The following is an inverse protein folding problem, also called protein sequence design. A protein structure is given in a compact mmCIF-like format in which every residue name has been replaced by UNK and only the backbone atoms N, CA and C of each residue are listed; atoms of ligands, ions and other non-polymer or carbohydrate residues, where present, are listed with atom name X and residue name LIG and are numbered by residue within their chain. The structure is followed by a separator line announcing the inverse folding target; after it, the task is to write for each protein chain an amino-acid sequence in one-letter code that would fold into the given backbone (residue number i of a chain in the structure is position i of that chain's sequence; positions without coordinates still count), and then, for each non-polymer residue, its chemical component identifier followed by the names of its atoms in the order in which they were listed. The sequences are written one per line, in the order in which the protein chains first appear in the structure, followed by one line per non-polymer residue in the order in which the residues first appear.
data_IF_246643414157
#
_entry.id   IF_246643414157
#
_cell.length_a   1.000
_cell.length_b   1.000
_cell.length_c   1.000
_cell.angle_alpha   90.00
_cell.angle_beta   90.00
_cell.angle_gamma   90.00
#
_symmetry.space_group_name_H-M   'P 1'
#
loop_
_entity.id
_entity.type
_entity.pdbx_description
1 polymer ?
#
# COMPACT_ATOMS: atom_id res chain seq x y z
N UNK A 1 9.30 69.65 -9.56
CA UNK A 1 9.50 69.21 -8.44
C UNK A 1 8.55 69.02 -7.26
N UNK A 2 8.05 68.20 -6.53
CA UNK A 2 8.12 66.52 -6.91
C UNK A 2 6.62 65.97 -8.24
N UNK A 3 6.61 65.01 -8.90
CA UNK A 3 7.48 63.78 -8.15
C UNK A 3 6.55 62.87 -9.10
N UNK A 4 6.45 62.43 -10.51
CA UNK A 4 5.58 61.63 -11.60
C UNK A 4 6.21 60.11 -11.10
N UNK A 5 5.55 59.52 -10.46
CA UNK A 5 5.79 57.76 -10.47
C UNK A 5 5.05 57.47 -12.00
N UNK A 6 5.71 56.52 -12.70
CA UNK A 6 4.76 55.53 -13.97
C UNK A 6 4.91 54.22 -12.66
N UNK A 7 3.74 54.00 -12.85
CA UNK A 7 3.34 52.23 -12.21
C UNK A 7 3.69 51.43 -13.03
N UNK A 8 4.50 50.47 -12.43
CA UNK A 8 5.17 49.03 -13.24
C UNK A 8 4.17 48.06 -13.72
N UNK A 9 4.50 47.80 -14.92
CA UNK A 9 3.00 47.50 -15.34
C UNK A 9 2.88 45.28 -14.38
N UNK A 10 2.13 45.53 -14.27
CA UNK A 10 1.80 43.74 -13.56
C UNK A 10 2.62 43.12 -14.60
N UNK A 11 3.44 41.68 -14.07
CA UNK A 11 4.48 40.79 -14.55
C UNK A 11 3.01 39.65 -15.08
N UNK A 12 3.51 39.04 -16.08
CA UNK A 12 2.82 38.45 -17.19
C UNK A 12 3.20 37.03 -15.84
N UNK A 13 2.26 36.06 -16.14
CA UNK A 13 2.21 34.40 -15.96
C UNK A 13 3.62 34.49 -16.93
N UNK A 14 4.74 33.81 -16.30
CA UNK A 14 6.13 33.72 -16.45
C UNK A 14 6.12 32.41 -17.39
N UNK A 15 6.92 32.07 -18.45
CA UNK A 15 6.46 30.85 -19.46
C UNK A 15 6.76 29.74 -18.98
N UNK A 16 7.39 29.34 -17.95
CA UNK A 16 7.42 28.43 -16.96
C UNK A 16 6.05 27.72 -16.78
N UNK A 17 5.36 28.57 -16.21
CA UNK A 17 3.77 28.25 -15.52
C UNK A 17 3.03 27.22 -16.64
N UNK A 18 3.47 27.62 -18.25
CA UNK A 18 2.80 27.50 -19.41
C UNK A 18 3.66 25.94 -20.18
N UNK A 19 4.30 25.95 -19.97
CA UNK A 19 5.36 24.29 -20.05
C UNK A 19 4.94 23.95 -19.12
N UNK A 20 4.84 23.29 -18.10
CA UNK A 20 4.44 23.24 -16.77
C UNK A 20 2.52 22.62 -16.91
N UNK A 21 1.76 23.44 -16.98
CA UNK A 21 0.38 23.08 -17.95
C UNK A 21 0.17 22.27 -19.07
N UNK A 22 1.32 22.47 -20.30
CA UNK A 22 1.33 22.02 -21.34
C UNK A 22 2.28 20.13 -21.46
N UNK A 23 3.11 19.83 -20.32
CA UNK A 23 3.72 18.49 -19.90
C UNK A 23 2.92 17.71 -18.96
N UNK A 24 1.60 18.30 -18.38
CA UNK A 24 0.17 17.74 -17.94
C UNK A 24 -0.60 17.63 -18.40
N UNK A 25 -1.08 18.16 -19.64
CA UNK A 25 -2.24 17.44 -20.50
C UNK A 25 -1.41 16.61 -21.56
N UNK A 26 -0.24 16.79 -21.93
CA UNK A 26 0.54 15.42 -22.76
C UNK A 26 0.36 14.17 -22.10
N UNK A 27 0.66 14.50 -20.49
CA UNK A 27 0.89 12.93 -19.68
C UNK A 27 -0.71 12.17 -19.60
N UNK A 28 -1.62 13.43 -19.76
CA UNK A 28 -2.88 12.96 -19.74
C UNK A 28 -3.19 12.57 -20.96
N UNK A 29 -2.83 13.32 -22.03
CA UNK A 29 -3.21 12.67 -23.40
C UNK A 29 -2.47 11.12 -23.86
N UNK A 30 -1.70 11.11 -23.60
CA UNK A 30 -0.64 9.39 -23.48
C UNK A 30 -1.56 8.67 -22.61
N UNK A 31 -1.89 8.92 -21.69
CA UNK A 31 -2.71 7.92 -20.57
C UNK A 31 -4.04 7.43 -21.59
N UNK A 32 -4.88 9.16 -22.27
CA UNK A 32 -6.26 8.48 -22.69
C UNK A 32 -5.56 7.73 -24.41
N UNK A 33 -4.83 7.86 -24.75
CA UNK A 33 -4.64 7.43 -25.93
C UNK A 33 -3.71 5.48 -26.04
N UNK A 34 -3.38 5.69 -24.80
CA UNK A 34 -3.18 4.27 -24.46
C UNK A 34 -4.07 2.93 -24.33
N UNK A 35 -5.32 2.63 -25.16
CA UNK A 35 -5.99 2.11 -25.01
C UNK A 35 -5.77 0.96 -24.59
N UNK A 36 -4.54 -0.20 -24.33
CA UNK A 36 -4.34 -1.36 -23.54
C UNK A 36 -4.03 -0.83 -22.09
N UNK A 37 -4.69 -0.04 -21.38
CA UNK A 37 -4.18 -0.14 -20.03
C UNK A 37 -6.27 -1.38 -19.33
N UNK A 38 -7.06 -0.90 -20.18
CA UNK A 38 -7.70 -1.69 -19.56
C UNK A 38 -8.19 -2.78 -19.90
N UNK A 39 -6.94 -3.39 -20.92
CA UNK A 39 -7.26 -4.61 -21.01
C UNK A 39 -6.08 -5.43 -20.43
N UNK A 40 -5.24 -4.84 -20.20
CA UNK A 40 -4.39 -5.22 -18.57
C UNK A 40 -5.10 -5.31 -17.21
N UNK A 41 -5.12 -4.46 -16.95
CA UNK A 41 -6.33 -4.34 -16.03
C UNK A 41 -7.30 -5.63 -15.71
N UNK A 42 -7.87 -5.73 -16.66
CA UNK A 42 -9.01 -7.28 -16.95
C UNK A 42 -8.34 -7.95 -17.28
N UNK A 43 -7.22 -8.18 -17.73
CA UNK A 43 -6.48 -9.66 -17.88
C UNK A 43 -5.95 -9.95 -16.33
N UNK A 44 -5.47 -9.28 -15.55
CA UNK A 44 -4.84 -9.30 -14.26
C UNK A 44 -6.50 -9.87 -13.38
N UNK A 45 -7.29 -8.76 -13.30
CA UNK A 45 -9.01 -8.88 -12.90
C UNK A 45 -9.78 -10.49 -13.01
N UNK A 46 -9.35 -11.25 -14.34
CA UNK A 46 -9.78 -12.19 -15.07
C UNK A 46 -8.91 -13.47 -14.31
N UNK A 47 -8.20 -13.46 -14.26
CA UNK A 47 -7.27 -14.75 -13.43
C UNK A 47 -6.51 -14.16 -12.21
N UNK A 48 -7.21 -14.66 -10.37
CA UNK A 48 -6.69 -13.83 -9.84
C UNK A 48 -5.70 -14.87 -9.23
N UNK A 49 -4.75 -14.39 -8.75
CA UNK A 49 -3.49 -15.19 -8.42
C UNK A 49 -3.23 -14.56 -6.78
N UNK A 50 -2.85 -15.53 -5.51
CA UNK A 50 -2.04 -15.08 -4.25
C UNK A 50 -1.00 -15.45 -4.07
N UNK A 51 -0.29 -15.04 -4.11
CA UNK A 51 1.85 -15.62 -3.55
C UNK A 51 2.08 -16.02 -4.65
N UNK A 52 1.47 -16.51 -5.55
CA UNK A 52 2.15 -17.27 -7.09
C UNK A 52 1.67 -16.56 -8.15
N UNK A 53 2.12 -14.74 -8.31
CA UNK A 53 1.15 -14.03 -9.43
C UNK A 53 2.20 -14.16 -10.68
N UNK A 54 1.96 -15.43 -11.01
CA UNK A 54 2.63 -15.49 -12.45
C UNK A 54 2.27 -15.11 -13.79
N UNK A 55 0.84 -15.05 -13.32
CA UNK A 55 -0.09 -14.64 -15.27
C UNK A 55 -0.20 -13.29 -15.18
N UNK A 56 -0.34 -12.68 -13.52
CA UNK A 56 0.05 -10.79 -13.86
C UNK A 56 1.26 -10.23 -13.91
N UNK A 57 2.34 -10.76 -13.60
CA UNK A 57 3.40 -10.72 -13.62
C UNK A 57 4.06 -10.84 -15.07
N UNK A 58 3.56 -12.25 -16.12
CA UNK A 58 3.49 -12.02 -16.89
C UNK A 58 2.89 -11.23 -17.99
N UNK A 59 1.58 -10.46 -17.59
CA UNK A 59 0.81 -9.24 -18.23
C UNK A 59 1.64 -8.42 -18.14
N UNK A 60 2.05 -8.23 -17.17
CA UNK A 60 2.78 -6.24 -17.15
C UNK A 60 4.37 -6.49 -17.47
N UNK A 61 4.66 -7.43 -17.30
CA UNK A 61 6.63 -7.44 -18.34
C UNK A 61 6.03 -7.08 -19.60
N UNK A 62 5.17 -8.12 -20.08
CA UNK A 62 4.87 -8.29 -21.46
C UNK A 62 4.61 -6.67 -21.64
N UNK A 63 3.32 -6.63 -21.28
CA UNK A 63 2.97 -4.85 -21.58
C UNK A 63 3.81 -3.73 -21.83
N UNK A 64 5.01 -3.79 -20.90
CA UNK A 64 6.31 -3.11 -20.62
C UNK A 64 7.49 -3.19 -22.28
N UNK A 65 7.01 -4.46 -22.52
CA UNK A 65 8.22 -4.88 -23.51
C UNK A 65 7.54 -4.60 -24.25
N UNK A 66 6.25 -4.22 -25.15
CA UNK A 66 5.32 -3.99 -26.11
C UNK A 66 5.02 -2.64 -26.09
N UNK A 67 5.42 -2.26 -25.17
CA UNK A 67 5.27 -0.37 -25.55
C UNK A 67 6.63 0.44 -26.50
N UNK A 68 5.59 1.00 -27.54
CA UNK A 68 6.38 2.06 -28.71
C UNK A 68 7.30 3.04 -28.16
N UNK A 69 8.26 3.09 -28.92
CA UNK A 69 9.22 2.02 -29.97
C UNK A 69 9.98 1.09 -29.27
N UNK A 70 9.67 0.29 -28.52
CA UNK A 70 9.82 -1.09 -28.67
C UNK A 70 11.03 -1.72 -27.76
N UNK A 71 11.53 -0.49 -27.13
CA UNK A 71 13.14 -0.28 -26.86
C UNK A 71 13.38 0.56 -25.60
N UNK A 72 11.84 1.61 -25.20
CA UNK A 72 12.35 2.62 -24.43
C UNK A 72 12.67 2.08 -23.15
N UNK A 73 12.09 1.28 -22.63
CA UNK A 73 11.76 0.47 -21.02
C UNK A 73 13.40 -0.36 -21.27
N UNK A 74 14.51 0.10 -20.06
CA UNK A 74 15.57 -0.81 -19.77
C UNK A 74 15.28 -1.50 -18.49
N UNK A 75 15.08 -3.00 -18.96
CA UNK A 75 14.66 -3.96 -17.73
C UNK A 75 16.12 -4.56 -17.17
N UNK A 76 16.68 -4.32 -16.65
CA UNK A 76 17.70 -4.52 -16.20
C UNK A 76 18.55 -4.70 -14.43
N UNK A 77 18.91 -6.00 -14.38
CA UNK A 77 19.58 -6.10 -13.20
C UNK A 77 21.39 -5.55 -12.87
N UNK A 78 21.50 -4.55 -11.76
CA UNK A 78 23.07 -4.60 -11.57
C UNK A 78 23.96 -3.60 -12.55
N UNK A 79 25.03 -2.90 -11.55
CA UNK A 79 26.16 -2.05 -12.06
C UNK A 79 27.39 -2.08 -11.39
N UNK A 80 28.54 -1.32 -11.98
CA UNK A 80 29.42 -2.01 -11.45
C UNK A 80 30.52 -1.38 -10.91
N UNK A 81 31.82 -0.46 -11.53
CA UNK A 81 32.88 -0.08 -11.39
C UNK A 81 33.03 1.07 -10.52
N UNK A 82 34.33 0.70 -10.23
CA UNK A 82 35.28 1.79 -9.45
C UNK A 82 36.00 3.32 -9.46
N UNK A 83 35.78 3.57 -10.66
CA UNK A 83 36.00 4.93 -11.21
C UNK A 83 35.08 5.15 -11.86
N UNK A 84 33.96 5.05 -12.24
CA UNK A 84 32.87 5.35 -12.79
C UNK A 84 32.05 6.32 -11.75
N UNK A 85 31.95 7.63 -12.74
CA UNK A 85 30.63 8.68 -11.97
C UNK A 85 29.56 8.28 -13.11
N UNK A 86 28.06 8.43 -12.19
CA UNK A 86 26.56 8.14 -12.28
C UNK A 86 25.74 9.81 -12.40
N UNK A 87 25.89 10.35 -12.81
CA UNK A 87 24.92 11.78 -12.98
C UNK A 87 23.60 11.36 -13.81
N UNK A 88 22.76 11.40 -12.36
CA UNK A 88 21.39 11.26 -12.15
C UNK A 88 20.35 12.18 -11.56
N UNK A 89 19.38 13.10 -11.80
CA UNK A 89 18.42 13.88 -10.97
C UNK A 89 17.48 13.42 -10.17
N UNK A 90 16.60 12.84 -10.94
CA UNK A 90 15.54 12.24 -9.83
C UNK A 90 15.35 10.74 -10.08
N UNK A 91 15.27 9.97 -9.43
CA UNK A 91 14.03 8.52 -9.35
C UNK A 91 13.03 8.24 -9.29
N UNK A 92 11.92 8.11 -9.94
CA UNK A 92 10.44 8.40 -9.56
C UNK A 92 10.22 6.63 -9.85
N UNK A 93 9.66 5.83 -8.47
CA UNK A 93 9.33 4.98 -9.05
C UNK A 93 7.69 4.37 -8.50
N UNK A 94 6.77 4.32 -9.72
CA UNK A 94 5.17 3.53 -9.45
C UNK A 94 5.60 2.48 -9.27
N UNK A 95 4.36 1.97 -7.86
CA UNK A 95 4.11 0.74 -7.72
C UNK A 95 3.33 0.19 -8.03
N UNK A 96 2.90 -1.38 -8.62
CA UNK A 96 1.86 -2.06 -9.34
C UNK A 96 1.96 -3.08 -8.15
N UNK A 97 0.73 -2.79 -7.83
CA UNK A 97 0.39 -4.14 -6.90
C UNK A 97 -0.69 -5.38 -7.89
N UNK A 98 -0.62 -6.70 -7.71
CA UNK A 98 -1.76 -7.19 -8.92
C UNK A 98 -1.89 -8.83 -8.09
N UNK A 99 -1.87 -9.06 -6.65
CA UNK A 99 -2.22 -10.26 -5.79
C UNK A 99 -3.67 -10.40 -5.73
N UNK A 100 -4.71 -11.22 -5.15
CA UNK A 100 -5.60 -11.48 -4.81
C UNK A 100 -6.11 -12.05 -3.92
N UNK A 101 -7.43 -11.83 -3.32
CA UNK A 101 -7.75 -12.96 -1.85
C UNK A 101 -8.33 -13.79 -2.41
N UNK A 102 -7.78 -14.77 -1.53
CA UNK A 102 -8.42 -16.52 -1.57
C UNK A 102 -9.96 -16.93 -1.39
N UNK A 103 -10.21 -17.10 -2.42
CA UNK A 103 -11.97 -17.33 -2.52
C UNK A 103 -11.97 -16.50 -3.25
N UNK A 104 -12.19 -14.97 -2.96
CA UNK A 104 -13.03 -13.83 -3.34
C UNK A 104 -11.99 -13.00 -4.66
N UNK A 105 -11.17 -13.38 -5.15
CA UNK A 105 -10.38 -12.75 -6.28
C UNK A 105 -9.57 -11.12 -5.93
N UNK A 106 -9.75 -10.35 -6.61
CA UNK A 106 -9.00 -9.13 -6.53
C UNK A 106 -10.52 -8.24 -5.71
N UNK A 107 -10.77 -8.51 -4.63
CA UNK A 107 -11.88 -8.28 -3.72
C UNK A 107 -11.13 -6.56 -2.82
N UNK A 108 -9.83 -6.43 -2.89
CA UNK A 108 -9.18 -5.38 -2.88
C UNK A 108 -8.80 -4.46 -3.85
N UNK A 109 -8.45 -4.98 -4.99
CA UNK A 109 -9.12 -3.83 -6.41
C UNK A 109 -7.47 -3.56 -6.96
N UNK A 110 -6.64 -4.45 -6.55
CA UNK A 110 -4.84 -4.78 -6.97
C UNK A 110 -4.59 -4.65 -8.65
N UNK A 111 -6.01 -5.25 -9.35
CA UNK A 111 -6.19 -4.71 -10.75
C UNK A 111 -5.95 -3.58 -11.44
N UNK A 112 -6.51 -2.41 -10.63
CA UNK A 112 -6.59 -1.51 -10.96
C UNK A 112 -5.39 -0.68 -10.42
N UNK A 113 -5.04 -1.13 -9.16
CA UNK A 113 -3.95 -0.32 -8.67
C UNK A 113 -2.32 -0.44 -9.48
N UNK A 114 -2.16 -1.89 -10.27
CA UNK A 114 -1.11 -2.41 -11.37
C UNK A 114 -1.55 -1.16 -12.42
N UNK A 115 -2.63 -1.38 -12.92
CA UNK A 115 -3.22 0.20 -14.46
C UNK A 115 -2.90 1.03 -13.68
N UNK A 116 -3.07 1.77 -12.35
CA UNK A 116 -2.68 3.62 -11.89
C UNK A 116 -1.08 3.25 -12.21
N UNK A 117 -0.15 2.38 -11.77
CA UNK A 117 1.03 2.33 -11.55
C UNK A 117 1.21 2.57 -12.98
N UNK A 118 0.99 1.51 -13.72
CA UNK A 118 1.64 1.41 -15.59
C UNK A 118 1.05 2.27 -16.40
N UNK A 119 -0.01 3.17 -16.05
CA UNK A 119 -0.88 4.11 -16.82
C UNK A 119 0.19 5.86 -16.41
N UNK A 120 0.18 5.69 -15.36
CA UNK A 120 0.82 6.94 -14.67
C UNK A 120 2.51 6.97 -15.13
N UNK A 121 3.20 5.96 -15.24
CA UNK A 121 4.13 5.99 -15.81
C UNK A 121 4.87 6.21 -17.69
N UNK A 122 3.29 6.06 -18.00
CA UNK A 122 3.14 5.85 -19.37
C UNK A 122 3.33 7.67 -19.71
N UNK A 123 2.00 7.98 -19.07
CA UNK A 123 1.73 9.23 -18.88
C UNK A 123 3.02 10.52 -18.72
N UNK A 124 4.03 10.08 -17.60
CA UNK A 124 4.98 10.68 -17.50
C UNK A 124 6.27 10.54 -18.04
N UNK A 125 6.44 9.39 -19.01
CA UNK A 125 7.38 9.05 -20.15
C UNK A 125 6.88 10.14 -21.63
N UNK A 126 5.44 9.53 -21.81
CA UNK A 126 5.31 10.72 -23.01
C UNK A 126 5.21 12.12 -22.98
N UNK A 127 5.07 12.45 -21.60
CA UNK A 127 4.91 14.29 -21.29
C UNK A 127 6.75 14.81 -21.52
N UNK A 128 7.60 13.69 -21.23
CA UNK A 128 8.89 13.98 -21.36
C UNK A 128 9.45 14.06 -22.75
N UNK A 129 8.73 12.62 -23.58
CA UNK A 129 9.36 12.69 -24.55
C UNK A 129 8.63 13.94 -25.64
N UNK A 130 8.05 14.18 -25.65
CA UNK A 130 7.73 15.37 -26.08
C UNK A 130 7.92 16.72 -26.06
N UNK A 131 9.32 16.70 -25.09
CA UNK A 131 9.72 18.31 -24.77
C UNK A 131 10.56 18.98 -25.77
N UNK A 132 10.54 20.04 -26.29
CA UNK A 132 11.56 20.73 -27.34
C UNK A 132 13.03 20.27 -27.01
N UNK A 133 13.87 20.09 -26.83
CA UNK A 133 15.00 19.48 -26.58
C UNK A 133 15.27 17.91 -25.99
N UNK A 134 16.97 18.15 -25.43
CA UNK A 134 16.65 16.86 -24.45
C UNK A 134 16.08 16.97 -23.04
N UNK A 135 15.80 15.54 -22.86
CA UNK A 135 14.14 15.29 -22.01
C UNK A 135 15.77 15.53 -20.36
N UNK A 136 15.13 16.23 -19.31
CA UNK A 136 15.73 15.89 -18.13
C UNK A 136 16.22 14.80 -17.64
N UNK A 137 17.55 14.55 -16.96
CA UNK A 137 17.76 13.42 -16.52
C UNK A 137 17.18 12.53 -15.21
N UNK A 138 15.95 12.39 -15.78
CA UNK A 138 14.79 11.43 -14.73
C UNK A 138 14.97 10.00 -15.03
N UNK A 139 15.08 8.95 -13.98
CA UNK A 139 14.91 7.66 -13.96
C UNK A 139 13.58 7.17 -13.86
N UNK A 140 12.44 7.06 -14.82
CA UNK A 140 11.03 6.84 -14.70
C UNK A 140 11.42 4.94 -14.27
N UNK A 141 10.92 4.42 -13.12
CA UNK A 141 10.81 2.71 -12.66
C UNK A 141 9.44 2.54 -12.41
N UNK A 142 9.09 1.71 -12.90
CA UNK A 142 7.58 0.54 -12.81
C UNK A 142 8.49 -0.53 -11.68
N UNK A 143 7.96 -0.79 -10.74
CA UNK A 143 8.01 -1.85 -9.88
C UNK A 143 6.75 -2.88 -9.53
N UNK A 144 6.84 -3.90 -10.17
CA UNK A 144 5.57 -4.71 -9.61
C UNK A 144 6.21 -5.60 -7.82
N UNK A 145 5.10 -5.83 -7.28
CA UNK A 145 5.08 -5.47 -5.66
C UNK A 145 4.00 -6.75 -5.78
N UNK A 146 4.29 -7.94 -5.59
CA UNK A 146 3.39 -9.22 -5.39
C UNK A 146 3.09 -9.34 -3.73
N UNK A 147 2.19 -10.17 -3.25
CA UNK A 147 1.94 -10.44 -2.11
C UNK A 147 1.71 -9.73 -0.60
N UNK A 148 0.91 -8.16 -0.86
CA UNK A 148 0.49 -7.42 -0.21
C UNK A 148 -0.58 -7.84 0.65
N UNK A 149 -1.13 -8.92 0.44
CA UNK A 149 -2.38 -9.27 1.32
C UNK A 149 -1.86 -10.27 1.96
N UNK A 150 -1.17 -11.12 2.39
CA UNK A 150 -0.75 -11.91 3.18
C UNK A 150 0.72 -12.45 3.30
N UNK A 151 1.72 -11.68 2.70
CA UNK A 151 3.01 -12.18 2.66
C UNK A 151 4.06 -10.81 2.59
N UNK A 152 3.96 -9.47 2.58
CA UNK A 152 4.68 -8.23 2.24
C UNK A 152 5.44 -8.37 1.76
N UNK A 153 5.35 -8.45 0.22
CA UNK A 153 6.51 -8.64 -0.65
C UNK A 153 7.29 -7.18 -0.72
N UNK A 154 6.68 -6.18 -0.57
CA UNK A 154 7.47 -5.01 -0.44
C UNK A 154 8.69 -5.04 0.40
N UNK A 155 8.67 -5.93 1.44
CA UNK A 155 9.80 -5.91 2.60
C UNK A 155 10.73 -6.73 1.78
N UNK A 156 10.49 -7.74 1.49
CA UNK A 156 11.34 -8.52 0.45
C UNK A 156 12.24 -7.76 -0.34
N UNK A 157 11.61 -6.60 -1.03
CA UNK A 157 12.12 -5.66 -2.30
C UNK A 157 12.82 -5.02 -1.50
N UNK A 158 12.43 -4.47 -0.24
CA UNK A 158 13.37 -3.36 0.38
C UNK A 158 14.62 -4.09 0.88
N UNK A 159 14.60 -5.12 1.44
CA UNK A 159 16.04 -6.08 1.77
C UNK A 159 16.85 -6.74 0.73
N UNK A 160 16.08 -6.84 -0.83
CA UNK A 160 16.99 -7.06 -2.15
C UNK A 160 17.68 -5.82 -2.38
N UNK A 161 16.97 -4.92 -1.87
CA UNK A 161 17.65 -3.12 -2.29
C UNK A 161 16.73 -3.25 -3.32
N UNK A 162 15.72 -2.90 -3.95
CA UNK A 162 14.88 -2.66 -5.16
C UNK A 162 14.48 -1.06 -4.87
N UNK A 163 14.46 -0.80 -3.83
CA UNK A 163 14.21 0.57 -2.84
C UNK A 163 15.23 1.78 -2.98
N UNK A 164 16.37 1.26 -3.07
CA UNK A 164 17.58 2.11 -2.55
C UNK A 164 17.82 2.73 -3.96
N UNK A 165 18.73 4.46 -3.40
CA UNK A 165 18.32 5.07 -4.86
C UNK A 165 17.42 5.67 -5.14
N UNK A 166 15.97 5.87 -4.96
CA UNK A 166 14.58 6.05 -5.36
C UNK A 166 14.88 7.45 -4.64
N UNK A 167 14.38 8.48 -5.20
CA UNK A 167 13.83 9.72 -4.88
C UNK A 167 12.50 10.42 -4.34
N UNK A 168 11.54 9.21 -5.10
CA UNK A 168 10.16 9.56 -4.53
C UNK A 168 9.40 8.41 -5.19
N UNK A 169 8.11 7.67 -4.29
CA UNK A 169 7.36 6.83 -4.48
C UNK A 169 5.89 6.82 -4.94
N UNK A 170 5.88 6.27 -5.67
CA UNK A 170 3.93 6.47 -6.05
C UNK A 170 3.26 5.62 -5.96
N UNK A 171 1.63 5.66 -5.35
CA UNK A 171 1.35 4.14 -5.64
C UNK A 171 -0.31 4.94 -5.32
N UNK A 172 -1.46 3.99 -5.96
CA UNK A 172 -2.51 4.52 -5.11
C UNK A 172 -3.52 3.27 -5.19
N UNK A 173 -4.50 3.39 -4.33
CA UNK A 173 -5.29 2.52 -4.17
C UNK A 173 -7.34 2.57 -4.00
N UNK A 174 -7.93 1.54 -4.78
CA UNK A 174 -9.21 2.20 -4.74
C UNK A 174 -9.79 1.50 -3.46
N UNK A 175 -10.57 2.70 -3.62
CA UNK A 175 -12.10 2.72 -2.51
C UNK A 175 -13.52 3.51 -2.61
N UNK A 176 -13.68 3.49 -1.30
CA UNK A 176 -15.33 4.04 -1.69
C UNK A 176 -15.16 5.60 -1.73
N UNK A 177 -14.09 6.26 -1.24
CA UNK A 177 -14.01 7.84 -1.44
C UNK A 177 -12.66 8.04 -2.13
N UNK A 178 -12.48 9.29 -2.35
CA UNK A 178 -11.26 10.17 -2.94
C UNK A 178 -10.38 10.71 -1.22
N UNK A 179 -9.53 10.14 -1.33
CA UNK A 179 -8.16 10.96 0.02
C UNK A 179 -6.87 10.90 -0.78
N UNK A 180 -6.41 11.79 -0.16
CA UNK A 180 -5.10 12.19 -0.81
C UNK A 180 -3.98 11.20 0.30
N UNK A 181 -4.62 10.82 1.46
CA UNK A 181 -4.12 10.05 2.45
C UNK A 181 -5.20 9.73 3.17
N UNK A 182 -4.73 8.10 3.99
CA UNK A 182 -5.76 8.02 5.08
C UNK A 182 -4.59 7.06 5.93
N UNK A 183 -4.82 7.52 7.34
CA UNK A 183 -3.85 6.36 8.46
C UNK A 183 -4.07 5.38 8.48
N UNK A 184 -3.12 4.54 7.45
CA UNK A 184 -2.70 2.96 7.47
C UNK A 184 -2.03 2.48 8.77
N UNK A 185 -2.23 1.47 9.53
CA UNK A 185 -1.61 1.01 10.79
C UNK A 185 -1.16 0.20 10.98
N UNK A 186 -0.04 0.18 11.65
CA UNK A 186 1.10 -1.16 11.60
C UNK A 186 -0.21 -2.30 11.92
N UNK A 187 0.32 -3.28 11.85
CA UNK A 187 0.34 -4.54 12.11
C UNK A 187 1.00 -5.97 12.60
N UNK A 188 0.96 -6.71 13.28
CA UNK A 188 1.40 -8.00 13.25
C UNK A 188 0.53 -9.17 13.12
N UNK A 189 0.30 -10.46 12.34
CA UNK A 189 -0.30 -11.32 12.46
C UNK A 189 0.42 -12.71 12.97
N UNK A 190 -0.68 -13.20 13.65
CA UNK A 190 -0.08 -14.56 14.55
C UNK A 190 -0.52 -15.72 14.61
N UNK A 191 -0.41 -16.70 13.99
CA UNK A 191 -0.58 -18.31 14.21
C UNK A 191 -0.29 -18.92 15.44
N UNK A 192 -1.26 -19.31 16.53
CA UNK A 192 -1.16 -19.55 18.06
C UNK A 192 -1.91 -21.36 17.49
N UNK A 193 -0.92 -22.14 18.34
CA UNK A 193 -1.36 -23.46 18.30
C UNK A 193 -1.49 -24.12 19.52
N UNK A 194 -2.38 -24.77 20.04
CA UNK A 194 -2.54 -25.63 20.94
C UNK A 194 -2.39 -27.08 20.72
N UNK A 195 -1.56 -27.44 22.03
CA UNK A 195 -1.40 -29.08 21.98
C UNK A 195 -1.72 -29.83 23.08
N UNK A 196 -2.53 -30.39 23.72
CA UNK A 196 -2.85 -31.05 24.41
C UNK A 196 -3.22 -32.77 24.07
N UNK A 197 -3.87 -33.86 24.29
CA UNK A 197 -4.41 -35.09 24.45
C UNK A 197 -5.42 -35.64 24.13
N UNK A 198 -6.02 -36.44 23.31
CA UNK A 198 -7.00 -36.97 23.25
C UNK A 198 -7.26 -38.09 24.03
N UNK A 199 -8.58 -38.02 24.03
CA UNK A 199 -9.19 -38.57 25.03
C UNK A 199 -10.89 -38.94 24.63
N UNK A 200 -11.50 -40.23 24.78
CA UNK A 200 -13.07 -40.33 24.50
C UNK A 200 -13.77 -39.32 25.34
N UNK A 201 -14.30 -38.91 25.08
CA UNK A 201 -15.21 -37.39 25.51
C UNK A 201 -16.12 -37.76 26.76
N UNK A 202 -16.96 -39.00 26.71
CA UNK A 202 -17.64 -39.29 27.39
C UNK A 202 -17.11 -40.69 28.44
N UNK A 203 -16.42 -40.67 28.16
CA UNK A 203 -15.75 -42.36 29.04
C UNK A 203 -14.38 -42.00 29.77
N UNK A 204 -13.31 -40.98 29.47
CA UNK A 204 -12.30 -40.94 30.24
C UNK A 204 -12.22 -39.52 29.96
N UNK A 205 -13.10 -38.07 30.08
CA UNK A 205 -12.49 -36.84 29.53
C UNK A 205 -11.10 -36.14 30.59
N UNK A 206 -11.45 -36.99 31.67
CA UNK A 206 -10.17 -36.52 32.84
C UNK A 206 -8.57 -37.20 32.37
N UNK A 207 -8.93 -38.30 30.83
CA UNK A 207 -7.69 -38.45 30.62
C UNK A 207 -7.08 -37.57 29.78
N UNK A 208 -7.97 -36.63 29.26
CA UNK A 208 -7.66 -35.58 27.55
C UNK A 208 -7.00 -34.25 28.72
N UNK A 209 -6.67 -33.65 27.76
CA UNK A 209 -6.20 -32.66 27.55
C UNK A 209 -6.74 -31.32 26.59
N UNK A 210 -7.61 -30.92 26.61
CA UNK A 210 -8.13 -29.93 25.53
C UNK A 210 -7.79 -28.94 24.90
N UNK A 211 -7.59 -29.38 23.90
CA UNK A 211 -6.77 -28.07 22.83
C UNK A 211 -8.11 -27.17 22.48
N UNK A 212 -9.04 -27.32 22.38
CA UNK A 212 -10.36 -26.77 21.95
C UNK A 212 -10.52 -25.63 23.21
N UNK A 213 -10.64 -26.13 24.37
CA UNK A 213 -11.29 -25.36 25.44
C UNK A 213 -9.91 -24.19 25.32
N UNK A 214 -8.97 -24.50 24.90
CA UNK A 214 -7.03 -23.64 25.14
C UNK A 214 -7.79 -22.17 24.36
N UNK A 215 -8.19 -22.99 22.95
CA UNK A 215 -8.70 -21.83 21.97
C UNK A 215 -9.86 -21.10 22.60
N UNK A 216 -11.04 -21.71 23.19
CA UNK A 216 -11.95 -20.83 23.12
C UNK A 216 -11.58 -19.78 24.40
N UNK A 217 -11.21 -20.29 25.74
CA UNK A 217 -10.39 -19.52 26.91
C UNK A 217 -9.53 -18.76 26.15
N UNK A 218 -8.73 -18.45 25.07
CA UNK A 218 -7.72 -17.65 24.62
C UNK A 218 -9.15 -16.69 23.79
N UNK A 219 -10.36 -16.81 23.00
CA UNK A 219 -10.81 -16.41 22.54
C UNK A 219 -11.91 -15.03 23.48
N UNK A 220 -12.27 -15.66 24.69
CA UNK A 220 -12.97 -15.25 25.74
C UNK A 220 -11.99 -13.87 26.63
N UNK A 221 -10.14 -14.20 26.34
CA UNK A 221 -9.43 -13.36 27.71
C UNK A 221 -9.14 -12.12 26.53
N UNK A 222 -9.53 -12.64 24.82
CA UNK A 222 -9.03 -11.38 24.22
C UNK A 222 -10.18 -10.53 24.00
N UNK A 223 -11.49 -10.92 24.66
CA UNK A 223 -12.81 -11.00 23.85
C UNK A 223 -12.71 -9.57 25.26
N UNK A 224 -12.28 -9.71 26.76
CA UNK A 224 -12.39 -8.91 27.88
C UNK A 224 -10.81 -8.29 27.92
N UNK A 225 -9.68 -8.61 27.62
CA UNK A 225 -8.90 -8.01 26.76
C UNK A 225 -9.15 -6.45 26.29
N UNK A 226 -10.49 -6.15 25.08
CA UNK A 226 -11.12 -4.67 24.32
C UNK A 226 -11.02 -4.06 25.61
N UNK A 227 -11.78 -4.32 26.71
CA UNK A 227 -11.85 -3.26 27.57
C UNK A 227 -10.98 -2.32 28.56
N UNK A 228 -8.86 -2.74 28.13
CA UNK A 228 -8.10 -2.14 28.73
C UNK A 228 -7.57 -1.97 27.27
N UNK A 229 -7.66 -2.07 26.02
CA UNK A 229 -7.04 -1.49 24.68
C UNK A 229 -7.42 -0.43 24.75
N UNK A 230 -6.98 0.17 23.56
CA UNK A 230 -6.87 2.11 23.21
C UNK A 230 -7.87 1.73 22.13
N UNK A 231 -8.63 2.90 21.83
CA UNK A 231 -9.75 2.66 20.90
C UNK A 231 -9.73 2.82 19.57
N UNK A 232 -7.86 3.13 19.29
CA UNK A 232 -7.30 3.22 18.00
C UNK A 232 -7.22 1.50 18.01
N UNK A 233 -6.85 0.60 18.77
CA UNK A 233 -6.23 -0.36 18.88
C UNK A 233 -7.24 -1.84 18.26
N UNK A 234 -7.00 -2.54 17.12
CA UNK A 234 -7.79 -3.90 17.16
C UNK A 234 -6.98 -4.95 17.24
N UNK A 235 -8.09 -5.87 17.28
CA UNK A 235 -7.67 -7.47 17.57
C UNK A 235 -8.78 -8.55 17.06
N UNK A 236 -8.63 -9.40 15.80
CA UNK A 236 -9.60 -9.92 15.72
C UNK A 236 -8.54 -11.13 14.69
N UNK A 237 -9.66 -12.14 14.90
CA UNK A 237 -8.46 -13.65 14.00
C UNK A 237 -10.04 -14.72 14.24
N UNK A 238 -9.62 -15.86 13.89
CA UNK A 238 -10.60 -17.09 13.63
C UNK A 238 -9.73 -18.38 14.26
N UNK A 239 -10.63 -19.07 14.48
CA UNK A 239 -10.11 -20.67 15.24
C UNK A 239 -9.99 -21.36 13.62
N UNK A 240 -9.03 -21.67 13.11
CA UNK A 240 -8.82 -22.39 11.91
C UNK A 240 -8.85 -24.05 12.22
N UNK A 241 -8.53 -24.07 13.30
CA UNK A 241 -8.81 -25.61 13.41
C UNK A 241 -9.24 -25.98 14.82
N UNK A 242 -10.59 -26.36 15.17
CA UNK A 242 -11.01 -26.63 16.41
C UNK A 242 -11.39 -28.28 16.93
N UNK A 243 -10.67 -28.99 16.09
CA UNK A 243 -11.06 -30.53 16.62
C UNK A 243 -11.80 -30.95 15.09
N UNK A 244 -12.09 -32.15 15.36
CA UNK A 244 -12.39 -33.31 14.69
C UNK A 244 -13.73 -34.08 14.76
N UNK A 245 -14.06 -34.41 16.09
CA UNK A 245 -15.53 -35.25 16.20
C UNK A 245 -15.52 -34.61 17.56
N UNK A 246 -17.05 -34.39 17.56
CA UNK A 246 -17.34 -34.07 19.11
C UNK A 246 -17.16 -35.24 20.33
N UNK A 247 -16.80 -36.70 20.20
CA UNK A 247 -16.98 -37.74 20.80
C UNK A 247 -15.26 -37.93 20.82
N UNK A 248 -14.86 -36.98 20.90
CA UNK A 248 -13.47 -36.92 20.62
C UNK A 248 -12.92 -35.52 21.52
N UNK A 249 -11.69 -35.49 22.80
CA UNK A 249 -11.05 -34.56 23.39
C UNK A 249 -10.22 -33.95 22.04
N UNK A 250 -10.49 -32.58 21.62
CA UNK A 250 -9.43 -32.24 20.87
C UNK A 250 -7.49 -32.35 21.20
N UNK A 251 -6.79 -32.90 20.78
CA UNK A 251 -5.66 -32.81 21.34
C UNK A 251 -4.87 -31.60 20.72
N UNK A 252 -5.57 -30.83 19.68
CA UNK A 252 -4.84 -29.96 18.57
C UNK A 252 -6.10 -29.11 18.53
N UNK A 253 -5.85 -27.41 18.54
CA UNK A 253 -6.16 -26.49 17.66
C UNK A 253 -5.40 -25.42 17.48
N UNK A 254 -5.83 -24.54 16.24
CA UNK A 254 -5.54 -23.67 15.61
C UNK A 254 -6.31 -22.34 15.23
N UNK A 255 -5.31 -21.22 15.81
CA UNK A 255 -5.72 -19.93 15.67
C UNK A 255 -4.88 -18.99 14.64
N UNK A 256 -5.81 -17.77 13.75
CA UNK A 256 -4.93 -16.86 13.10
C UNK A 256 -5.38 -15.48 13.69
N UNK A 257 -4.57 -14.50 14.46
CA UNK A 257 -4.91 -13.26 14.69
C UNK A 257 -4.30 -12.60 14.14
N UNK A 258 -4.90 -10.86 14.06
CA UNK A 258 -4.20 -9.89 13.33
C UNK A 258 -4.21 -8.83 14.70
N UNK A 259 -3.22 -8.39 14.53
CA UNK A 259 -3.19 -6.89 15.62
C UNK A 259 -3.11 -5.89 15.11
N UNK A 260 -3.84 -4.90 15.23
CA UNK A 260 -3.46 -3.07 14.69
C UNK A 260 -3.23 -1.98 15.49
N UNK A 261 -2.43 -1.62 15.30
CA UNK A 261 -2.10 -0.41 16.33
C UNK A 261 -1.85 1.07 15.26
N UNK A 262 -2.17 2.44 15.97
CA UNK A 262 -1.33 3.40 15.10
C UNK A 262 0.19 3.43 14.36
N UNK A 263 0.55 2.91 15.49
CA UNK A 263 2.34 2.78 15.23
C UNK A 263 3.08 1.81 15.58
N UNK A 264 4.31 1.42 15.05
CA UNK A 264 5.41 0.83 15.90
C UNK A 264 5.56 0.74 16.92
N UNK A 265 5.15 1.78 17.71
CA UNK A 265 5.56 1.75 19.08
C UNK A 265 4.42 1.01 19.80
N UNK A 266 3.03 1.40 19.35
CA UNK A 266 2.02 0.63 20.54
C UNK A 266 1.88 -0.72 19.55
N UNK A 267 1.96 -1.45 18.86
CA UNK A 267 1.82 -2.67 18.03
C UNK A 267 2.58 -3.52 19.01
N UNK A 268 3.86 -3.57 19.31
CA UNK A 268 4.43 -4.36 20.74
C UNK A 268 3.72 -4.47 22.12
N UNK A 269 3.31 -3.37 22.26
CA UNK A 269 2.48 -3.41 23.77
C UNK A 269 0.92 -4.21 23.83
N UNK A 270 0.31 -3.98 22.24
CA UNK A 270 -1.08 -4.70 22.26
C UNK A 270 -0.46 -6.34 21.85
N UNK A 271 0.82 -6.88 20.75
CA UNK A 271 0.80 -8.14 20.50
C UNK A 271 1.48 -8.73 21.86
N UNK A 272 2.24 -8.36 23.29
CA UNK A 272 2.52 -8.76 24.02
C UNK A 272 0.97 -9.37 24.78
N UNK A 273 0.28 -7.60 25.30
CA UNK A 273 -0.99 -8.21 25.92
C UNK A 273 -1.78 -9.40 25.67
N UNK A 274 -1.78 -9.36 24.11
CA UNK A 274 -2.84 -10.70 23.22
C UNK A 274 -1.67 -12.03 23.16
N UNK A 275 -0.68 -11.73 22.93
CA UNK A 275 -0.09 -13.47 24.01
C UNK A 275 0.03 -13.83 25.23
N UNK A 276 -0.11 -12.94 25.80
CA UNK A 276 -0.33 -13.23 27.48
C UNK A 276 -1.43 -13.75 27.62
N UNK A 277 -2.86 -12.97 26.99
CA UNK A 277 -3.72 -14.19 26.90
C UNK A 277 -3.76 -15.95 26.49
N UNK A 278 -3.11 -16.00 25.24
CA UNK A 278 -2.99 -16.69 24.94
C UNK A 278 -2.37 -18.03 25.67
N UNK A 279 -1.02 -17.76 26.07
CA UNK A 279 -0.34 -18.44 27.34
C UNK A 279 -1.18 -18.57 28.60
N UNK A 280 -1.73 -17.48 28.54
CA UNK A 280 -3.24 -18.02 30.49
C UNK A 280 -3.86 -18.99 29.79
N UNK A 281 -4.87 -19.48 28.36
CA UNK A 281 -5.36 -20.14 27.99
C UNK A 281 -4.88 -21.44 28.28
N UNK A 282 -3.52 -21.93 27.41
CA UNK A 282 -2.69 -22.92 27.64
C UNK A 282 -2.39 -23.47 29.44
N UNK A 283 -1.91 -22.14 30.34
CA UNK A 283 -1.89 -22.63 31.43
C UNK A 283 -3.04 -23.00 32.35
N UNK A 284 -4.17 -22.67 32.23
CA UNK A 284 -5.43 -22.57 32.29
C UNK A 284 -5.73 -24.60 32.11
N UNK A 285 -5.97 -24.79 30.76
CA UNK A 285 -5.87 -26.17 30.42
C UNK A 285 -5.23 -27.49 30.22
N UNK A 286 -3.55 -26.89 30.94
CA UNK A 286 -2.92 -27.50 30.89
C UNK A 286 -2.07 -28.13 29.09
N UNK A 287 -2.51 -27.55 28.49
CA UNK A 287 -2.34 -27.36 27.16
C UNK A 287 -0.73 -26.95 27.20
N UNK A 288 0.06 -27.17 26.35
CA UNK A 288 1.35 -26.51 25.47
C UNK A 288 0.70 -25.44 24.20
N UNK A 289 1.23 -24.45 24.26
CA UNK A 289 1.09 -23.52 22.93
C UNK A 289 2.47 -22.65 22.61
N UNK A 290 2.30 -23.08 21.42
CA UNK A 290 3.18 -22.43 20.15
C UNK A 290 2.35 -21.03 19.57
N UNK A 291 3.01 -19.63 19.70
CA UNK A 291 2.85 -18.54 19.23
C UNK A 291 3.99 -18.03 18.13
N UNK A 292 3.37 -18.38 16.79
CA UNK A 292 4.22 -18.16 15.67
C UNK A 292 4.00 -16.84 15.16
N UNK A 293 4.56 -15.59 14.74
CA UNK A 293 4.26 -14.62 14.18
C UNK A 293 4.53 -14.80 12.57
N UNK A 294 4.18 -13.49 11.46
CA UNK A 294 4.45 -13.77 10.51
C UNK A 294 5.77 -13.53 10.28
N UNK A 295 5.80 -13.77 8.60
CA UNK A 295 7.03 -13.23 8.02
C UNK A 295 7.90 -12.20 8.68
N UNK A 296 6.31 -11.29 8.60
CA UNK A 296 7.14 -9.56 8.27
C UNK A 296 5.97 -8.74 9.10
N UNK A 297 6.14 -7.86 9.87
CA UNK A 297 5.18 -6.47 10.26
C UNK A 297 5.02 -5.65 9.23
N UNK A 298 3.59 -5.38 9.25
CA UNK A 298 3.39 -3.99 8.30
C UNK A 298 3.30 -2.87 9.20
N UNK A 299 4.01 -1.78 8.60
CA UNK A 299 4.19 -0.23 8.76
C UNK A 299 3.11 0.49 9.11
N UNK A 300 2.91 1.42 10.05
CA UNK A 300 2.00 2.75 9.42
C UNK A 300 2.41 3.22 8.31
N UNK A 301 1.67 4.20 7.09
CA UNK A 301 1.94 4.62 6.63
C UNK A 301 2.58 6.39 6.70
N UNK A 302 3.57 6.61 7.00
CA UNK A 302 4.72 7.87 6.89
C UNK A 302 3.54 9.19 5.66
N UNK A 303 2.90 10.09 6.51
CA UNK A 303 2.63 10.83 5.35
C UNK A 303 3.26 11.78 4.76
N UNK A 304 3.18 12.20 3.38
CA UNK A 304 4.36 13.24 3.09
C UNK A 304 3.22 14.35 2.44
N UNK A 305 3.36 15.28 3.06
CA UNK A 305 2.63 16.89 3.30
C UNK A 305 2.68 17.47 1.98
N UNK A 306 3.53 17.54 1.46
CA UNK A 306 4.11 18.07 -0.03
C UNK A 306 3.30 17.34 -0.85
N UNK A 307 3.64 16.15 -0.95
CA UNK A 307 2.93 15.11 -2.32
C UNK A 307 1.71 14.77 -2.35
N UNK A 308 1.04 14.78 -1.54
CA UNK A 308 -0.73 14.75 -1.15
C UNK A 308 -1.48 16.58 -1.55
N UNK A 309 -0.75 17.25 -1.30
CA UNK A 309 -1.26 18.47 -1.78
C UNK A 309 -1.21 18.82 -3.49
N UNK A 310 0.04 18.46 -3.55
CA UNK A 310 0.29 18.38 -5.16
C UNK A 310 -0.76 17.37 -5.98
N UNK A 311 -1.29 16.39 -5.05
CA UNK A 311 -1.99 15.45 -5.44
C UNK A 311 -3.42 15.65 -5.39
N UNK A 312 -4.09 16.46 -4.30
CA UNK A 312 -5.05 17.00 -4.76
C UNK A 312 -5.50 17.97 -5.83
N UNK A 313 -4.26 19.19 -5.61
CA UNK A 313 -4.28 20.50 -6.61
C UNK A 313 -4.42 19.56 -8.16
N UNK A 314 -3.84 18.51 -8.58
CA UNK A 314 -3.76 17.75 -9.87
C UNK A 314 -5.20 17.30 -10.09
N UNK A 315 -5.96 16.31 -8.49
CA UNK A 315 -6.79 15.98 -8.84
C UNK A 315 -7.95 16.55 -8.98
N UNK A 316 -8.21 17.87 -8.55
CA UNK A 316 -9.07 18.28 -8.21
C UNK A 316 -9.20 19.23 -9.90
N UNK A 317 -8.39 19.46 -10.24
CA UNK A 317 -8.75 20.01 -11.87
C UNK A 317 -8.73 18.82 -12.84
N UNK A 318 -8.48 17.83 -12.61
CA UNK A 318 -9.37 16.49 -12.71
C UNK A 318 -10.81 15.97 -12.35
N UNK A 319 -11.47 16.87 -11.84
CA UNK A 319 -12.73 16.75 -11.27
C UNK A 319 -12.89 16.11 -10.53
N UNK A 320 -11.83 15.27 -9.93
CA UNK A 320 -11.82 14.45 -8.08
C UNK A 320 -12.31 15.33 -7.08
N UNK A 321 -13.50 14.68 -6.43
CA UNK A 321 -13.68 15.17 -5.19
C UNK A 321 -13.52 14.38 -4.07
N UNK A 322 -11.89 15.44 -3.51
CA UNK A 322 -11.72 14.58 -2.21
C UNK A 322 -12.49 14.66 -1.26
N UNK A 323 -12.48 13.97 0.05
CA UNK A 323 -13.03 14.25 1.30
C UNK A 323 -12.30 15.42 2.22
N UNK A 324 -12.88 15.76 3.36
CA UNK A 324 -12.22 16.99 4.16
C UNK A 324 -10.81 16.33 4.98
N UNK A 325 -9.67 17.38 5.09
CA UNK A 325 -8.36 16.80 5.64
C UNK A 325 -8.71 16.49 6.89
N UNK A 326 -9.92 16.92 7.87
CA UNK A 326 -10.62 16.43 9.19
C UNK A 326 -10.64 15.26 9.00
N UNK A 327 -11.63 14.48 8.16
CA UNK A 327 -12.29 12.99 7.91
C UNK A 327 -10.89 12.18 7.00
N UNK A 328 -9.83 12.76 6.33
CA UNK A 328 -8.66 12.04 6.36
C UNK A 328 -7.91 11.65 7.17
N UNK A 329 -7.35 12.69 7.94
CA UNK A 329 -7.10 12.18 9.42
C UNK A 329 -7.36 11.24 10.51
N UNK A 330 -8.71 11.64 10.68
CA UNK A 330 -9.49 10.99 11.97
C UNK A 330 -9.71 9.35 10.77
N UNK A 331 -9.94 8.81 10.40
CA UNK A 331 -10.84 7.75 9.45
C UNK A 331 -9.58 6.47 9.62
N UNK A 332 -9.20 5.50 10.41
CA UNK A 332 -8.02 5.17 10.29
C UNK A 332 -8.78 4.12 9.24
N UNK A 333 -7.40 3.30 8.36
CA UNK A 333 -7.70 2.91 6.95
C UNK A 333 -7.18 1.25 7.61
N UNK A 334 -6.52 0.21 6.51
CA UNK A 334 -6.53 -0.71 6.70
C UNK A 334 -4.74 -0.87 7.15
N UNK A 335 -4.00 -1.46 6.95
CA UNK A 335 -2.57 -2.12 7.07
C UNK A 335 -1.77 -2.49 5.46
N UNK A 336 -1.03 -1.70 5.05
CA UNK A 336 -0.04 -2.32 3.84
C UNK A 336 1.18 -1.76 4.12
N UNK A 337 1.82 -3.27 3.69
CA UNK A 337 3.64 -3.17 3.18
C UNK A 337 4.01 -1.86 2.52
N UNK A 338 2.97 -0.84 1.58
CA UNK A 338 3.26 0.50 1.57
C UNK A 338 3.68 1.59 2.61
N UNK A 339 2.96 0.65 3.36
CA UNK A 339 4.22 1.50 4.87
C UNK A 339 5.52 1.43 5.45
N UNK A 340 5.99 0.06 5.15
CA UNK A 340 7.36 -0.12 5.06
C UNK A 340 8.38 0.94 3.94
N UNK A 341 7.41 1.06 3.44
CA UNK A 341 8.15 1.71 1.84
C UNK A 341 7.87 3.00 2.35
N UNK A 342 7.45 3.74 3.00
CA UNK A 342 7.65 5.04 3.49
C UNK A 342 8.47 5.28 4.86
N UNK A 343 8.84 4.56 5.52
CA UNK A 343 10.38 4.26 6.15
C UNK A 343 11.68 4.43 5.50
N UNK A 344 11.62 3.69 3.69
CA UNK A 344 12.44 3.91 3.14
C UNK A 344 13.04 5.11 1.99
N UNK A 345 12.10 5.25 1.85
CA UNK A 345 11.73 5.96 0.61
C UNK A 345 9.97 7.56 0.64
N UNK A 346 10.71 8.57 0.59
CA UNK A 346 9.09 9.49 0.62
C UNK A 346 7.93 9.28 -0.34
N UNK A 347 7.07 8.44 -0.19
CA UNK A 347 5.83 8.15 -1.18
C UNK A 347 4.57 8.76 -0.87
N UNK A 348 3.49 8.69 -2.07
CA UNK A 348 2.21 9.05 -1.52
C UNK A 348 1.20 7.84 -1.99
N UNK A 349 0.17 7.41 -1.11
CA UNK A 349 -0.79 6.61 -0.98
C UNK A 349 -1.67 6.89 -0.98
N UNK A 350 -2.52 7.38 -1.98
CA UNK A 350 -3.70 7.89 -1.75
C UNK A 350 -4.80 7.31 -2.46
N UNK A 351 -6.09 7.38 -2.15
CA UNK A 351 -7.38 6.55 -2.07
C UNK A 351 -7.72 6.92 -3.46
N UNK A 352 -8.60 6.45 -4.50
CA UNK A 352 -9.21 6.43 -5.50
C UNK A 352 -10.79 5.84 -4.92
N UNK A 353 -11.88 6.48 -5.14
CA UNK A 353 -13.12 6.19 -5.67
C UNK A 353 -13.35 5.26 -7.06
N UNK A 354 -14.05 3.89 -7.64
CA UNK A 354 -13.81 2.85 -8.73
C UNK A 354 -15.44 3.59 -8.64
N UNK A 355 -15.84 3.87 -8.33
CA UNK A 355 -18.13 4.06 -9.34
C UNK A 355 -18.58 3.78 -8.08
N UNK A 356 -18.28 2.59 -7.41
CA UNK A 356 -18.63 1.23 -6.57
C UNK A 356 -19.45 1.91 -4.97
N UNK A 357 -19.88 1.72 -4.33
CA UNK A 357 -20.16 2.06 -2.90
C UNK A 357 -20.24 0.25 -2.21
N UNK A 358 -19.39 -0.38 -2.83
CA UNK A 358 -18.99 -2.04 -2.46
C UNK A 358 -17.85 -1.54 -1.51
N UNK A 359 -17.58 -2.34 -0.67
CA UNK A 359 -16.72 -2.33 0.37
C UNK A 359 -15.57 -3.72 0.44
N UNK A 360 -13.75 -3.13 0.12
CA UNK A 360 -12.96 -3.99 -0.01
C UNK A 360 -13.05 -4.97 0.88
N UNK A 361 -12.64 -6.03 0.09
CA UNK A 361 -12.77 -7.52 0.92
C UNK A 361 -14.24 -8.03 0.90
N UNK A 362 -14.63 -7.84 0.01
CA UNK A 362 -16.35 -8.61 -0.40
C UNK A 362 -16.14 -8.83 -2.05
N UNK A 363 -17.45 -9.81 -1.97
CA UNK A 363 -18.03 -10.26 -3.09
C UNK A 363 -18.18 -9.05 -4.34
N UNK A 364 -19.24 -8.22 -4.22
CA UNK A 364 -19.17 -7.16 -4.63
C UNK A 364 -18.18 -6.03 -5.08
N UNK A 365 -17.01 -5.78 -4.00
CA UNK A 365 -15.51 -5.16 -4.23
C UNK A 365 -15.13 -5.54 -5.94
N UNK A 366 -15.10 -7.29 -6.02
CA UNK A 366 -14.46 -8.01 -6.62
C UNK A 366 -15.69 -7.69 -8.12
N UNK A 367 -16.40 -7.55 -8.34
CA UNK A 367 -17.26 -7.27 -8.69
C UNK A 367 -17.39 -5.78 -9.26
N UNK A 368 -17.06 -4.92 -8.74
CA UNK A 368 -16.94 -3.41 -8.79
C UNK A 368 -15.55 -3.02 -9.78
N UNK A 369 -14.31 -4.11 -9.25
CA UNK A 369 -12.76 -3.82 -9.59
C UNK A 369 -12.76 -4.21 -10.97
N UNK A 370 -13.44 -5.07 -11.41
CA UNK A 370 -13.49 -5.61 -12.76
C UNK A 370 -14.54 -4.39 -13.91
N UNK A 371 -15.54 -3.92 -13.27
CA UNK A 371 -16.65 -3.33 -13.69
C UNK A 371 -16.12 -2.19 -14.73
N UNK A 372 -16.80 -1.97 -15.86
CA UNK A 372 -16.06 -1.23 -16.97
C UNK A 372 -16.08 0.66 -16.36
N UNK A 373 -17.19 0.91 -15.73
CA UNK A 373 -17.15 1.79 -14.95
C UNK A 373 -16.05 2.05 -13.77
N UNK A 374 -15.21 1.57 -13.66
CA UNK A 374 -14.12 2.01 -12.25
C UNK A 374 -13.22 2.10 -13.60
N UNK A 375 -12.70 1.91 -14.85
CA UNK A 375 -11.91 2.63 -15.88
C UNK A 375 -11.65 3.77 -16.31
N UNK A 376 -12.50 4.90 -15.69
CA UNK A 376 -13.06 6.11 -15.68
C UNK A 376 -12.10 6.66 -14.71
N UNK A 377 -12.60 6.11 -13.53
CA UNK A 377 -11.84 6.39 -12.45
C UNK A 377 -10.30 6.41 -11.86
N UNK A 378 -9.95 5.03 -12.47
CA UNK A 378 -8.65 4.81 -12.80
C UNK A 378 -7.77 5.55 -13.48
N UNK A 379 -8.46 5.60 -14.54
CA UNK A 379 -7.73 6.63 -15.69
C UNK A 379 -7.53 7.87 -15.20
N UNK A 380 -8.65 8.44 -14.25
CA UNK A 380 -8.12 10.01 -13.62
C UNK A 380 -7.39 9.86 -12.51
N UNK A 381 -7.49 8.99 -12.11
CA UNK A 381 -6.28 8.52 -10.95
C UNK A 381 -4.72 8.71 -11.36
N UNK A 382 -4.21 7.89 -12.40
CA UNK A 382 -3.28 7.71 -13.19
C UNK A 382 -3.17 9.49 -13.39
N UNK A 383 -3.50 9.84 -14.08
CA UNK A 383 -3.25 11.55 -14.62
C UNK A 383 -3.15 11.98 -13.48
N UNK A 384 -3.33 12.25 -12.35
CA UNK A 384 -2.95 13.06 -10.94
C UNK A 384 -1.78 12.70 -10.64
N UNK A 385 -1.56 11.60 -10.56
CA UNK A 385 -0.22 10.75 -9.95
C UNK A 385 0.53 11.19 -10.93
N UNK A 386 0.92 11.38 -12.28
CA UNK A 386 1.98 11.70 -13.23
C UNK A 386 1.64 13.16 -13.47
N UNK A 387 0.71 13.99 -13.02
CA UNK A 387 0.85 15.45 -13.14
C UNK A 387 1.46 15.57 -11.77
N UNK A 388 1.22 14.87 -10.72
CA UNK A 388 2.13 15.06 -9.39
C UNK A 388 3.32 14.83 -9.39
N UNK A 389 3.86 13.63 -10.38
CA UNK A 389 5.41 12.91 -10.42
C UNK A 389 6.09 14.10 -11.51
N UNK A 390 5.41 14.86 -12.33
CA UNK A 390 5.87 15.76 -13.02
C UNK A 390 6.07 17.35 -12.15
N UNK A 391 5.06 17.25 -11.38
CA UNK A 391 5.30 18.59 -10.36
C UNK A 391 6.81 18.18 -9.69
N UNK A 392 6.86 17.12 -9.07
CA UNK A 392 8.76 16.72 -8.65
C UNK A 392 9.28 16.90 -9.69
N UNK A 393 9.04 16.61 -10.95
CA UNK A 393 10.32 16.54 -11.70
C UNK A 393 10.60 18.30 -12.08
N UNK A 394 9.52 18.54 -12.29
CA UNK A 394 9.77 20.21 -12.77
C UNK A 394 10.15 21.57 -11.34
N UNK A 395 9.69 20.97 -10.87
CA UNK A 395 9.55 22.30 -9.36
C UNK A 395 10.54 21.84 -7.83
N UNK A 396 12.22 21.92 -8.21
CA UNK A 396 12.95 21.13 -7.23
C UNK A 396 12.65 21.66 -5.82
N UNK A 397 12.44 22.98 -5.78
CA UNK A 397 11.46 23.06 -4.31
C UNK A 397 10.11 22.35 -3.95
N UNK A 398 9.52 21.39 -4.80
CA UNK A 398 8.54 20.60 -4.35
C UNK A 398 9.15 18.83 -3.81
N UNK A 399 10.15 18.69 -4.26
CA UNK A 399 11.26 17.25 -4.02
C UNK A 399 11.57 18.08 -2.69
N UNK A 400 12.44 18.95 -2.56
CA UNK A 400 12.92 19.84 -1.29
C UNK A 400 11.93 19.43 -0.27
N UNK A 401 10.62 20.23 -0.33
CA UNK A 401 9.59 19.85 0.71
C UNK A 401 9.18 18.53 1.15
N UNK A 402 9.42 17.67 -0.32
CA UNK A 402 8.81 15.99 0.31
C UNK A 402 9.85 15.94 0.89
N UNK A 403 11.55 15.54 0.76
CA UNK A 403 12.26 15.26 1.22
C UNK A 403 12.50 15.88 2.89
N UNK A 404 12.35 17.27 3.15
CA UNK A 404 11.72 17.77 4.22
C UNK A 404 10.62 16.82 5.22
N UNK A 405 9.44 16.98 4.68
CA UNK A 405 8.50 15.72 4.97
C UNK A 405 8.98 14.53 5.83
N UNK A 406 9.16 13.79 4.65
CA UNK A 406 9.76 12.96 5.16
C UNK A 406 10.78 12.47 6.00
N UNK A 407 11.94 13.37 6.02
CA UNK A 407 12.74 13.77 7.09
C UNK A 407 12.19 13.63 8.63
N UNK A 408 11.00 14.84 8.71
CA UNK A 408 10.64 14.98 10.26
C UNK A 408 9.78 13.82 10.38
N UNK A 409 8.99 13.01 9.47
CA UNK A 409 8.29 12.33 10.12
C UNK A 409 8.47 10.97 10.44
N UNK A 410 9.75 10.80 10.00
CA UNK A 410 10.87 9.56 10.24
C UNK A 410 11.66 10.07 11.73
N UNK A 411 11.83 11.39 11.82
CA UNK A 411 12.16 11.92 13.13
C UNK A 411 11.49 11.89 14.14
N UNK A 412 9.95 12.04 13.80
CA UNK A 412 8.57 11.85 15.07
C UNK A 412 8.64 10.25 15.20
N UNK A 413 8.48 9.44 14.28
CA UNK A 413 8.67 7.89 14.44
C UNK A 413 9.68 8.03 15.84
N UNK A 414 10.83 8.11 15.30
CA UNK A 414 12.11 7.77 16.02
C UNK A 414 12.20 8.54 16.88
N UNK A 415 11.73 8.97 17.42
CA UNK A 415 11.26 10.08 18.93
C UNK A 415 10.12 9.61 19.85
N UNK A 416 9.02 9.18 18.66
CA UNK A 416 7.84 8.34 19.68
C UNK A 416 8.54 6.42 20.21
N UNK A 417 9.41 6.12 19.03
CA UNK A 417 9.77 4.78 19.52
C UNK A 417 10.90 4.88 20.92
N UNK A 418 11.68 5.81 20.89
CA UNK A 418 11.90 5.87 21.78
C UNK A 418 11.83 6.59 23.53
N UNK A 419 10.92 7.67 23.10
CA UNK A 419 10.14 8.30 24.60
C UNK A 419 9.12 7.36 24.81
N UNK A 420 9.45 6.12 25.81
CA UNK A 420 8.45 5.25 26.06
C UNK A 420 8.46 4.26 27.36
#
# INVERSE_FOLDING_TARGET
PPGNFPGAPWGAPTAVSESSKLHKLRAADSIDEAVRLGALSRAIWSDPESYEEHHAHCGLTRFFEQEPPAAAWTVQPHYELATAFRAEWVHLAFLCEYDALPGIGHACGHNLIAEVGAAAALGVKGALEGLPGPPPPVKIIVLGTPAEEDGGGKIDLIEAGAFKNLDVVFMAHPSQENAAYLPDVAEHDVTVKYYGKASHAAAYPWEGVNALDAAVLAYNNLSVLRQQMKPTWRVHGIIKNGGVKPNIIPSYSELIYYFRAPSMKELPVLTKKAEDCFRAAALATGCTVEIKGGAHDYYNVLPNKSLWKAYMENGEKLGIEFISEDVMLNTPSGSTDFGNVTFVVPGIHPYFYIGSAALNHTEQYTEAAGAHEAQFYTLRTAKALAMTALDVIFKPELLESVREDFKLQLQEEEFLNTVG
#
